data_IF_226454106863
#
_entry.id   IF_226454106863
#
_cell.length_a   1.000
_cell.length_b   1.000
_cell.length_c   1.000
_cell.angle_alpha   90.00
_cell.angle_beta   90.00
_cell.angle_gamma   90.00
#
_symmetry.space_group_name_H-M   'P 1'
#
loop_
_entity.id
_entity.type
_entity.pdbx_description
1 polymer ?
#
# COMPACT_ATOMS: atom_id res chain seq x y z
N UNK A 1 7.74 2.25 -19.54
CA UNK A 1 7.62 3.20 -18.33
C UNK A 1 9.29 3.73 -18.05
N UNK A 2 9.72 2.74 -17.82
CA UNK A 2 11.48 3.21 -17.05
C UNK A 2 12.15 4.18 -17.96
N UNK A 3 12.28 4.37 -19.12
CA UNK A 3 12.86 5.51 -19.90
C UNK A 3 12.01 6.81 -19.68
N UNK A 4 11.10 6.58 -19.75
CA UNK A 4 10.17 8.01 -19.16
C UNK A 4 10.59 8.62 -18.06
N UNK A 5 10.53 7.62 -17.26
CA UNK A 5 10.85 8.19 -15.98
C UNK A 5 12.37 8.42 -15.47
N UNK A 6 13.55 7.98 -16.09
CA UNK A 6 14.67 8.49 -16.37
C UNK A 6 15.12 9.71 -17.45
N UNK A 7 13.96 10.12 -18.33
CA UNK A 7 14.42 11.38 -19.12
C UNK A 7 14.56 12.21 -18.19
N UNK A 8 14.71 13.91 -19.07
CA UNK A 8 15.31 14.58 -18.46
C UNK A 8 13.82 15.90 -18.11
N UNK A 9 12.85 14.93 -17.74
CA UNK A 9 11.58 15.56 -17.66
C UNK A 9 11.42 16.47 -16.32
N UNK A 10 10.90 17.39 -15.76
CA UNK A 10 10.25 18.10 -14.51
C UNK A 10 10.03 17.53 -13.61
N UNK A 11 10.32 16.45 -12.51
CA UNK A 11 10.32 15.74 -11.32
C UNK A 11 8.39 15.69 -10.82
N UNK A 12 7.89 17.22 -11.23
CA UNK A 12 6.50 16.66 -11.11
C UNK A 12 5.74 16.07 -12.17
N UNK A 13 6.24 16.14 -13.11
CA UNK A 13 4.90 15.21 -14.55
C UNK A 13 5.69 13.93 -14.12
N UNK A 14 6.74 13.26 -13.90
CA UNK A 14 7.38 12.15 -13.82
C UNK A 14 6.70 12.03 -12.55
N UNK A 15 6.15 12.38 -11.53
CA UNK A 15 5.40 11.97 -10.50
C UNK A 15 4.11 11.81 -10.67
N UNK A 16 3.21 12.51 -11.64
CA UNK A 16 2.00 12.55 -12.09
C UNK A 16 1.73 11.08 -12.62
N UNK A 17 3.01 11.09 -13.44
CA UNK A 17 3.21 9.69 -14.32
C UNK A 17 2.96 8.59 -13.12
N UNK A 18 4.04 8.65 -12.34
CA UNK A 18 3.95 7.41 -11.32
C UNK A 18 2.96 7.55 -10.42
N UNK A 19 2.17 8.41 -9.92
CA UNK A 19 0.63 8.62 -9.02
C UNK A 19 -0.48 7.87 -10.36
N UNK A 20 -0.31 8.41 -11.38
CA UNK A 20 -1.61 7.99 -12.55
C UNK A 20 -1.41 6.21 -12.92
N UNK A 21 0.02 5.94 -13.32
CA UNK A 21 0.11 4.80 -13.99
C UNK A 21 0.69 3.66 -13.25
N UNK A 22 1.63 3.83 -12.43
CA UNK A 22 2.36 2.91 -11.31
C UNK A 22 1.69 2.74 -10.00
N UNK A 23 1.23 3.55 -9.39
CA UNK A 23 0.32 3.88 -7.92
C UNK A 23 -0.76 2.82 -7.90
N UNK A 24 -1.69 2.59 -9.23
CA UNK A 24 -2.76 1.91 -9.66
C UNK A 24 -2.65 0.34 -9.50
N UNK A 25 -1.37 0.32 -9.93
CA UNK A 25 -0.88 -1.23 -10.21
C UNK A 25 -0.97 -2.31 -9.21
N UNK A 26 -0.36 -1.72 -7.97
CA UNK A 26 -0.01 -2.31 -6.77
C UNK A 26 -1.73 -1.65 -5.17
N UNK A 27 -2.60 -0.51 -5.89
CA UNK A 27 -3.53 -0.30 -5.12
C UNK A 27 -4.63 -0.45 -5.41
N UNK A 28 -5.05 -1.10 -6.70
CA UNK A 28 -6.17 -2.17 -6.74
C UNK A 28 -6.66 -2.90 -5.87
N UNK A 29 -5.70 -3.93 -5.56
CA UNK A 29 -6.04 -4.81 -4.53
C UNK A 29 -5.71 -4.81 -3.12
N UNK A 30 -5.20 -3.32 -2.66
CA UNK A 30 -4.09 -3.72 -1.49
C UNK A 30 -4.74 -3.55 0.08
N UNK A 31 -6.28 -3.44 -0.29
CA UNK A 31 -6.94 -3.73 0.88
C UNK A 31 -7.48 -5.39 1.06
N UNK A 32 -7.12 -6.06 0.26
CA UNK A 32 -7.12 -7.84 0.18
C UNK A 32 -5.46 -8.21 0.25
N UNK A 33 -5.11 -7.97 -0.43
CA UNK A 33 -3.71 -8.65 -0.17
C UNK A 33 -2.26 -7.75 0.73
N UNK A 34 -2.78 -6.52 1.34
CA UNK A 34 -2.43 -5.61 2.10
C UNK A 34 -1.42 -6.13 3.07
N UNK A 35 -2.21 -7.63 3.84
CA UNK A 35 -1.77 -8.57 4.83
C UNK A 35 -0.88 -9.51 4.51
N UNK A 36 -0.47 -9.87 2.89
CA UNK A 36 0.32 -10.97 2.86
C UNK A 36 1.59 -11.14 3.36
N UNK A 37 1.90 -12.30 2.90
CA UNK A 37 3.25 -12.69 3.58
C UNK A 37 4.25 -11.22 3.65
N UNK A 38 5.29 -11.43 4.32
CA UNK A 38 6.61 -10.20 4.17
C UNK A 38 7.27 -10.28 3.02
N UNK A 39 7.35 -11.48 2.73
CA UNK A 39 8.13 -11.75 1.27
C UNK A 39 7.61 -11.28 0.28
N UNK A 40 6.57 -11.28 -0.19
CA UNK A 40 5.45 -10.63 -1.28
C UNK A 40 5.56 -8.90 -1.20
N UNK A 41 5.19 -8.51 -0.30
CA UNK A 41 4.97 -6.84 0.25
C UNK A 41 6.26 -6.43 0.21
N UNK A 42 7.28 -7.18 0.52
CA UNK A 42 8.79 -6.64 0.52
C UNK A 42 9.39 -6.04 -1.10
N UNK A 43 8.49 -6.98 -2.20
CA UNK A 43 8.90 -7.10 -3.46
C UNK A 43 8.08 -5.70 -3.98
N UNK A 44 6.79 -5.82 -3.83
CA UNK A 44 6.41 -4.13 -4.26
C UNK A 44 6.77 -3.56 -3.62
N UNK A 45 7.40 -2.98 -2.34
CA UNK A 45 8.07 -1.79 -1.68
C UNK A 45 9.34 -1.63 -2.37
N UNK A 46 9.84 -2.84 -2.65
CA UNK A 46 11.53 -2.75 -3.14
C UNK A 46 11.00 -1.77 -4.72
N UNK A 47 9.80 -2.42 -5.29
CA UNK A 47 9.79 -2.33 -6.92
C UNK A 47 9.03 -0.08 -7.11
N UNK A 48 8.28 0.21 -5.66
CA UNK A 48 8.09 1.50 -5.11
C UNK A 48 9.31 1.77 -4.79
N UNK A 49 10.31 1.72 -4.32
CA UNK A 49 11.51 2.37 -4.25
C UNK A 49 12.03 2.24 -5.08
N UNK A 50 12.46 1.64 -6.07
CA UNK A 50 13.15 1.96 -6.92
C UNK A 50 12.59 3.32 -8.37
N UNK A 51 11.18 3.05 -8.23
CA UNK A 51 10.54 4.14 -8.95
C UNK A 51 10.58 5.28 -8.46
N UNK A 52 10.79 5.72 -7.00
CA UNK A 52 10.76 7.08 -6.63
C UNK A 52 11.95 7.55 -6.89
N UNK A 53 13.11 6.61 -6.73
CA UNK A 53 14.39 7.06 -7.22
C UNK A 53 14.68 7.16 -8.32
N UNK A 54 14.28 6.45 -9.36
CA UNK A 54 14.23 6.92 -10.95
C UNK A 54 13.54 8.47 -11.15
N UNK A 55 12.41 8.48 -10.16
CA UNK A 55 11.55 9.85 -10.70
C UNK A 55 12.59 10.76 -10.00
N UNK A 56 12.91 10.70 -9.22
CA UNK A 56 13.82 11.90 -8.31
C UNK A 56 15.36 12.00 -9.17
N UNK A 57 15.30 10.67 -9.70
CA UNK A 57 16.91 10.62 -10.11
C UNK A 57 18.34 10.50 -9.10
N UNK A 58 17.82 10.51 -7.30
CA UNK A 58 18.40 10.42 -6.52
C UNK A 58 19.71 9.07 -6.56
N UNK A 59 20.85 10.06 -6.00
CA UNK A 59 21.96 9.18 -5.49
C UNK A 59 21.73 8.12 -4.49
N UNK A 60 22.57 6.81 -4.70
CA UNK A 60 22.19 5.46 -3.69
C UNK A 60 22.29 5.98 -1.97
N UNK A 61 23.15 7.47 -1.83
CA UNK A 61 23.25 7.49 -0.23
C UNK A 61 21.87 7.92 0.40
N UNK A 62 20.91 8.12 -0.41
CA UNK A 62 20.13 8.92 -0.02
C UNK A 62 18.63 7.52 0.41
N UNK A 63 18.47 7.37 1.56
CA UNK A 63 17.55 6.54 1.71
C UNK A 63 16.16 6.95 1.46
N UNK A 64 15.91 5.39 1.40
CA UNK A 64 14.27 5.14 1.03
C UNK A 64 13.31 6.67 1.67
N UNK A 65 13.58 5.96 3.04
CA UNK A 65 12.59 7.22 4.10
C UNK A 65 12.94 8.67 4.14
N UNK A 66 13.89 9.13 3.54
CA UNK A 66 13.85 10.31 3.19
C UNK A 66 13.17 10.68 2.19
N UNK A 67 13.83 9.63 0.76
CA UNK A 67 12.45 10.26 -0.49
C UNK A 67 10.97 9.89 -0.39
N UNK A 68 10.45 9.01 0.56
CA UNK A 68 9.39 8.73 0.92
C UNK A 68 9.01 10.47 1.69
N UNK A 69 9.58 10.90 2.79
CA UNK A 69 8.65 11.78 3.16
C UNK A 69 9.00 13.39 2.60
N UNK A 70 9.89 13.44 1.45
CA UNK A 70 10.32 14.48 1.05
C UNK A 70 9.65 14.84 -0.21
N UNK A 71 9.11 13.54 -1.00
CA UNK A 71 7.93 13.55 -1.95
C UNK A 71 6.24 13.50 -1.33
N UNK A 72 6.20 13.34 0.10
CA UNK A 72 5.12 13.44 0.88
C UNK A 72 4.77 11.94 0.23
N UNK A 73 4.64 10.68 -0.38
CA UNK A 73 4.45 9.71 -0.61
C UNK A 73 4.57 8.54 0.66
N UNK A 74 3.24 8.20 1.26
CA UNK A 74 3.14 7.07 1.43
C UNK A 74 3.97 5.29 1.19
N UNK A 75 4.35 4.87 2.55
CA UNK A 75 5.08 3.16 2.11
C UNK A 75 3.44 2.43 1.83
N UNK A 76 3.72 1.21 1.28
CA UNK A 76 2.81 0.15 1.36
C UNK A 76 2.17 -0.37 2.22
N UNK A 77 3.01 -0.91 3.65
CA UNK A 77 2.37 -0.85 4.65
C UNK A 77 1.56 0.39 4.86
N UNK A 78 1.30 1.85 4.71
CA UNK A 78 0.75 2.86 5.54
C UNK A 78 -0.64 2.98 4.44
N UNK A 79 -0.19 2.70 3.00
CA UNK A 79 -1.35 2.50 1.86
C UNK A 79 -2.21 1.30 2.62
N UNK A 80 -1.31 0.40 2.68
CA UNK A 80 -2.58 -1.03 3.03
C UNK A 80 -3.65 -0.86 4.47
N UNK A 81 -2.86 -0.23 5.41
CA UNK A 81 -3.38 0.28 6.49
C UNK A 81 -4.94 1.41 6.40
N UNK A 82 -4.68 2.04 5.59
CA UNK A 82 -5.37 3.49 4.85
C UNK A 82 -6.41 2.45 3.93
N UNK A 83 -6.23 1.86 3.32
CA UNK A 83 -7.02 1.66 2.38
C UNK A 83 -8.43 0.58 3.07
N UNK A 84 -7.52 -0.48 4.19
CA UNK A 84 -8.43 -1.42 4.96
C UNK A 84 -9.23 -0.83 5.99
N UNK A 85 -8.63 0.60 6.64
CA UNK A 85 -9.42 1.01 7.34
C UNK A 85 -10.76 1.85 6.39
N UNK A 86 -10.42 2.36 5.05
CA UNK A 86 -11.54 2.64 4.59
C UNK A 86 -12.78 1.71 4.17
N UNK A 87 -12.09 0.86 3.75
CA UNK A 87 -13.03 -0.63 3.48
C UNK A 87 -13.96 -1.16 4.70
N UNK A 88 -13.05 -1.22 5.95
CA UNK A 88 -13.46 -1.31 7.45
C UNK A 88 -15.06 -0.80 7.62
N UNK A 89 -14.67 0.70 7.37
CA UNK A 89 -15.59 2.08 7.69
C UNK A 89 -17.06 1.77 6.76
N UNK A 90 -16.11 1.79 5.46
CA UNK A 90 -17.66 1.53 4.34
C UNK A 90 -18.46 0.14 4.92
N UNK A 91 -18.17 -1.64 5.22
CA UNK A 91 -18.37 -2.38 5.78
C UNK A 91 -19.33 -2.03 6.58
N UNK A 92 -19.00 -1.19 7.61
CA UNK A 92 -19.87 -0.91 8.91
C UNK A 92 -21.21 -0.18 8.57
N UNK A 93 -20.67 0.70 7.74
CA UNK A 93 -22.02 1.61 7.21
C UNK A 93 -23.08 0.70 6.10
N UNK A 94 -23.11 0.16 5.71
CA UNK A 94 -23.70 -0.88 4.24
C UNK A 94 -25.07 -1.61 4.59
N UNK A 95 -26.27 -0.78 4.26
CA UNK A 95 -27.48 -1.28 4.19
C UNK A 95 -27.78 -2.64 4.42
N UNK A 96 -26.81 -3.55 3.81
CA UNK A 96 -27.42 -5.07 3.90
C UNK A 96 -26.52 -5.64 5.23
N UNK A 97 -27.31 -6.29 6.07
CA UNK A 97 -26.59 -6.71 8.04
C UNK A 97 -25.79 -7.47 7.62
N UNK A 98 -25.94 -8.79 6.09
CA UNK A 98 -24.68 -9.64 6.21
C UNK A 98 -23.31 -8.64 6.00
N UNK A 99 -23.17 -7.53 5.19
CA UNK A 99 -21.86 -7.37 4.85
C UNK A 99 -21.81 -5.98 5.58
N UNK A 100 -22.52 -5.52 6.69
CA UNK A 100 -22.07 -4.77 7.99
C UNK A 100 -21.78 -6.14 9.18
N UNK A 101 -21.67 -6.95 9.36
CA UNK A 101 -21.25 -8.57 10.00
C UNK A 101 -20.20 -8.74 9.77
N UNK A 102 -19.80 -8.58 8.11
CA UNK A 102 -18.01 -8.68 8.05
C UNK A 102 -17.20 -7.86 8.75
N UNK A 103 -17.68 -6.55 8.99
CA UNK A 103 -17.13 -5.51 9.91
C UNK A 103 -16.52 -5.69 11.09
N UNK A 104 -16.23 -6.73 11.65
CA UNK A 104 -15.71 -7.19 12.92
C UNK A 104 -14.65 -7.12 13.50
N UNK A 105 -13.75 -6.47 14.45
CA UNK A 105 -12.94 -6.32 14.63
C UNK A 105 -11.94 -7.24 15.21
N UNK A 106 -13.00 -8.13 15.68
CA UNK A 106 -12.11 -9.64 16.45
C UNK A 106 -12.78 -10.56 15.66
N UNK A 107 -12.65 -11.79 15.31
CA UNK A 107 -13.15 -13.28 15.52
C UNK A 107 -13.72 -13.47 16.49
N UNK A 108 -15.11 -13.77 16.21
CA UNK A 108 -16.35 -14.26 17.06
C UNK A 108 -15.85 -15.58 17.19
N UNK A 109 -15.93 -16.53 18.57
CA UNK A 109 -15.25 -17.28 19.12
C UNK A 109 -13.78 -17.75 19.37
N UNK A 110 -12.49 -16.82 19.40
CA UNK A 110 -11.52 -16.86 19.82
C UNK A 110 -11.07 -18.07 18.90
N UNK A 111 -11.07 -18.06 17.82
CA UNK A 111 -10.97 -19.56 16.92
C UNK A 111 -9.16 -19.44 16.58
N UNK A 112 -8.56 -20.24 17.35
CA UNK A 112 -6.78 -20.62 17.23
C UNK A 112 -6.33 -20.31 16.09
N UNK A 113 -5.73 -19.27 15.84
CA UNK A 113 -5.10 -18.98 14.45
C UNK A 113 -4.08 -20.36 13.95
N UNK A 114 -4.76 -21.19 13.14
CA UNK A 114 -3.67 -22.04 12.79
C UNK A 114 -2.38 -21.91 12.13
N UNK A 115 -2.16 -20.79 11.72
CA UNK A 115 -1.21 -20.25 11.00
C UNK A 115 -0.72 -19.08 11.54
N UNK A 116 0.54 -18.82 12.66
CA UNK A 116 0.84 -17.14 12.66
C UNK A 116 0.93 -16.65 11.35
N UNK A 117 0.19 -15.66 11.02
CA UNK A 117 0.11 -15.19 9.80
C UNK A 117 -0.61 -13.89 10.44
N UNK A 118 0.11 -12.68 9.85
CA UNK A 118 -0.77 -11.38 10.25
C UNK A 118 -2.27 -11.45 8.62
N UNK A 119 -3.05 -11.02 9.80
CA UNK A 119 -4.43 -10.81 8.64
C UNK A 119 -4.92 -9.22 7.89
N UNK A 120 -5.75 -8.79 7.30
CA UNK A 120 -6.12 -7.53 6.92
C UNK A 120 -6.59 -7.08 7.91
N UNK A 121 -7.59 -7.76 9.37
CA UNK A 121 -7.97 -7.12 10.00
C UNK A 121 -6.99 -6.64 11.73
N UNK A 122 -6.00 -7.50 11.62
CA UNK A 122 -4.74 -6.67 12.08
C UNK A 122 -4.24 -5.65 11.69
N UNK A 123 -4.63 -5.02 10.76
CA UNK A 123 -3.73 -3.59 10.39
C UNK A 123 -4.90 -2.59 10.82
N UNK A 124 -5.82 -3.01 11.19
CA UNK A 124 -6.91 -1.96 12.67
C UNK A 124 -6.02 -1.80 13.80
N UNK A 125 -5.61 -2.83 14.17
CA UNK A 125 -4.81 -2.38 15.34
C UNK A 125 -3.40 -1.52 15.03
#
# INVERSE_FOLDING_TARGET
LRPLLKSKMNINTKLLIYKSLLRPLWTYGIHLWGAAKPSNTRTIQAFQSICLRLVTSAPWYLTNNNLHKDLKIQNLNQISKLYYTRLHNKLQQHTNPLISKLSTKTLLNNLRRKLKRQWCRDLLL
#
